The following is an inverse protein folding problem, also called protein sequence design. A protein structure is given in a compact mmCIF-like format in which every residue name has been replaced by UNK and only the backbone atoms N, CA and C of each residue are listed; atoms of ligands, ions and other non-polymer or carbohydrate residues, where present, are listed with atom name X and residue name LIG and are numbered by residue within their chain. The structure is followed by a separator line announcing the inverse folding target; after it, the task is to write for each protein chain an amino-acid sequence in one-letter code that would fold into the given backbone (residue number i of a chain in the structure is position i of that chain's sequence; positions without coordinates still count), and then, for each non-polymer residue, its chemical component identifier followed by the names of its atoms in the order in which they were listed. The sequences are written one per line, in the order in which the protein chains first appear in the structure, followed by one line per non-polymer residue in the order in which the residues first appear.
data_IF_643218671343
#
_entry.id   IF_643218671343
#
_cell.length_a   1.000
_cell.length_b   1.000
_cell.length_c   1.000
_cell.angle_alpha   90.00
_cell.angle_beta   90.00
_cell.angle_gamma   90.00
#
_symmetry.space_group_name_H-M   'P 1'
#
loop_
_entity.id
_entity.type
_entity.pdbx_description
1 polymer ?
#
# COMPACT_ATOMS: atom_id res chain seq x y z
N UNK A 1 -11.75 6.18 10.24
CA UNK A 1 -11.67 5.31 9.29
C UNK A 1 -11.18 4.30 10.05
N UNK A 2 -12.00 3.12 9.58
CA UNK A 2 -11.91 1.57 9.84
C UNK A 2 -10.51 0.85 8.83
N UNK A 3 -9.62 1.80 9.00
CA UNK A 3 -8.12 1.19 8.36
C UNK A 3 -8.25 -0.62 9.04
N UNK A 4 -8.37 -1.32 8.53
CA UNK A 4 -7.83 -2.71 8.58
C UNK A 4 -5.76 -2.58 9.05
N UNK A 5 -5.44 -2.87 10.02
CA UNK A 5 -3.93 -3.32 10.19
C UNK A 5 -3.96 -4.01 10.01
N UNK A 6 -2.69 -4.71 9.37
CA UNK A 6 -1.80 -5.93 8.46
C UNK A 6 -2.12 -6.62 9.90
N UNK A 7 -2.42 -7.97 10.75
CA UNK A 7 -1.97 -8.80 11.93
C UNK A 7 -1.85 -8.21 13.17
N UNK A 8 -3.49 -6.87 12.99
CA UNK A 8 -3.29 -6.23 14.36
C UNK A 8 -2.31 -5.75 15.25
N UNK A 9 -1.68 -5.13 14.02
CA UNK A 9 0.09 -4.20 14.81
C UNK A 9 -0.28 -3.00 14.54
N UNK A 10 -0.32 -2.14 15.61
CA UNK A 10 -0.72 -1.05 15.70
C UNK A 10 0.20 0.15 15.25
N UNK A 11 -0.31 1.26 14.05
CA UNK A 11 0.33 1.66 12.95
C UNK A 11 0.80 2.64 13.45
N UNK A 12 2.22 2.60 13.21
CA UNK A 12 3.35 3.42 14.20
C UNK A 12 3.80 4.78 13.31
N UNK A 13 3.00 5.80 13.97
CA UNK A 13 3.40 7.29 13.37
C UNK A 13 4.20 7.97 13.88
N UNK A 14 5.62 7.22 13.41
CA UNK A 14 7.02 8.45 13.71
C UNK A 14 7.62 9.28 13.23
N UNK A 15 7.06 9.50 11.66
CA UNK A 15 7.10 10.43 10.78
C UNK A 15 6.43 10.57 9.81
N UNK A 16 5.91 11.71 8.91
CA UNK A 16 5.05 12.45 8.26
C UNK A 16 3.82 11.54 7.43
N UNK A 17 2.89 11.23 7.98
CA UNK A 17 2.07 10.49 7.80
C UNK A 17 0.78 11.02 7.07
N UNK A 18 0.01 10.60 6.20
CA UNK A 18 -0.97 11.24 5.76
C UNK A 18 -2.36 9.86 5.01
N UNK A 19 -3.53 9.87 5.17
CA UNK A 19 -4.24 8.84 4.54
C UNK A 19 -4.61 9.53 3.44
N UNK A 20 -4.75 8.71 2.60
CA UNK A 20 -5.06 8.28 1.02
C UNK A 20 -5.01 7.35 0.20
N UNK A 21 -5.67 7.60 -0.66
CA UNK A 21 -5.72 6.25 -1.94
C UNK A 21 -4.75 6.65 -2.87
N UNK A 22 -3.65 4.98 -3.40
CA UNK A 22 -2.68 5.13 -4.15
C UNK A 22 -3.08 5.33 -5.47
N UNK A 23 -4.32 5.40 -5.93
CA UNK A 23 -4.99 5.94 -7.06
C UNK A 23 -5.16 7.76 -7.13
N UNK A 24 -4.73 8.27 -5.85
CA UNK A 24 -4.73 9.67 -6.12
C UNK A 24 -4.09 9.99 -5.01
N UNK A 25 -2.97 9.86 -5.00
CA UNK A 25 -1.57 10.58 -4.16
C UNK A 25 -1.59 12.43 -4.21
N UNK A 26 -2.03 12.54 -2.69
CA UNK A 26 -2.12 13.99 -2.73
C UNK A 26 -0.58 14.86 -2.13
N UNK A 27 0.03 14.46 -3.43
CA UNK A 27 1.84 15.12 -3.38
C UNK A 27 1.44 15.78 -4.77
N UNK A 28 2.43 16.90 -4.89
CA UNK A 28 2.56 17.77 -5.82
C UNK A 28 3.58 16.90 -6.95
N UNK A 29 3.58 17.32 -8.40
CA UNK A 29 4.16 16.22 -9.29
C UNK A 29 5.86 16.14 -9.13
N UNK A 30 5.99 14.99 -8.99
CA UNK A 30 7.59 15.25 -8.97
C UNK A 30 8.75 15.36 -7.85
N UNK A 31 7.44 15.48 -6.41
CA UNK A 31 8.09 15.92 -5.29
C UNK A 31 9.25 15.13 -4.48
N UNK A 32 9.16 13.58 -5.09
CA UNK A 32 10.02 12.63 -4.38
C UNK A 32 10.46 12.34 -5.31
N UNK A 33 11.93 12.01 -4.66
CA UNK A 33 12.75 11.29 -5.53
C UNK A 33 13.30 9.76 -5.71
N UNK A 34 12.31 8.97 -4.98
CA UNK A 34 12.14 7.69 -5.15
C UNK A 34 10.95 7.31 -4.01
N UNK A 35 9.96 6.53 -4.95
CA UNK A 35 8.75 5.75 -4.11
C UNK A 35 8.77 4.10 -4.04
N UNK A 36 8.60 3.90 -2.30
CA UNK A 36 8.20 2.20 -2.37
C UNK A 36 7.10 2.23 -2.09
N UNK A 37 6.44 1.31 -2.68
CA UNK A 37 5.48 0.52 -2.89
C UNK A 37 5.39 -1.01 -2.37
N UNK A 38 4.91 -1.28 -1.20
CA UNK A 38 5.83 -2.93 -0.98
C UNK A 38 4.20 -3.32 -0.15
N UNK A 39 3.89 -4.11 -0.76
CA UNK A 39 2.45 -4.95 -0.80
C UNK A 39 1.37 -4.06 -0.76
N UNK A 40 0.97 -3.11 -1.71
CA UNK A 40 0.37 -1.97 -1.93
C UNK A 40 -0.84 -2.15 -3.20
N UNK A 41 -0.20 -2.92 -4.47
CA UNK A 41 -0.53 -2.45 -5.66
C UNK A 41 -1.12 -3.20 -6.18
N UNK A 42 -1.35 -4.46 -5.41
CA UNK A 42 -2.15 -5.85 -5.27
C UNK A 42 -3.63 -5.30 -5.27
N UNK A 43 -3.79 -4.88 -3.83
CA UNK A 43 -5.04 -4.33 -3.50
C UNK A 43 -5.79 -3.04 -4.27
N UNK A 44 -4.93 -3.03 -5.31
CA UNK A 44 -5.54 -1.89 -6.22
C UNK A 44 -6.99 -1.90 -7.50
N UNK A 45 -7.76 -1.66 -7.00
CA UNK A 45 -8.96 -1.98 -8.21
C UNK A 45 -8.70 -0.98 -9.15
N UNK A 46 -8.05 0.25 -9.49
CA UNK A 46 -7.35 0.81 -10.63
C UNK A 46 -5.97 0.62 -10.86
N UNK A 47 -5.01 -0.21 -10.94
CA UNK A 47 -3.58 -1.12 -10.79
C UNK A 47 -3.14 0.54 -12.14
N UNK A 48 -3.57 0.78 -13.11
CA UNK A 48 -3.25 1.91 -14.19
C UNK A 48 -2.84 3.20 -13.59
N UNK A 49 -4.40 3.30 -12.19
CA UNK A 49 -4.04 4.52 -11.86
C UNK A 49 -2.90 4.40 -11.05
N UNK A 50 -3.27 4.10 -9.97
CA UNK A 50 -2.13 3.58 -8.60
C UNK A 50 -0.74 3.98 -9.80
N UNK A 51 -0.18 3.16 -10.44
CA UNK A 51 1.14 2.94 -11.30
C UNK A 51 1.43 4.48 -12.08
N UNK A 52 -0.05 5.43 -12.91
CA UNK A 52 -0.37 6.83 -13.37
C UNK A 52 0.52 8.08 -11.96
N UNK A 53 -0.14 7.27 -10.61
CA UNK A 53 0.33 8.44 -9.67
C UNK A 53 1.45 8.32 -9.45
N UNK A 54 2.06 7.43 -9.07
CA UNK A 54 3.30 7.04 -8.91
C UNK A 54 4.24 7.50 -9.33
N UNK A 55 3.91 7.28 -10.85
CA UNK A 55 5.02 8.11 -12.00
C UNK A 55 4.76 9.62 -11.34
N UNK A 56 3.87 10.20 -11.18
CA UNK A 56 3.51 11.30 -10.96
C UNK A 56 4.10 12.10 -10.06
N UNK A 57 4.04 11.86 -8.64
CA UNK A 57 5.05 11.87 -7.76
C UNK A 57 6.02 11.99 -7.85
N UNK A 58 6.95 11.16 -8.15
CA UNK A 58 8.38 10.64 -8.23
C UNK A 58 8.60 10.19 -9.51
N UNK A 59 10.39 10.37 -9.41
CA UNK A 59 10.99 10.29 -10.72
C UNK A 59 11.69 8.71 -10.83
N UNK A 60 11.38 7.65 -9.69
CA UNK A 60 12.10 6.68 -9.72
C UNK A 60 11.01 5.88 -8.58
N UNK A 61 11.01 4.74 -8.40
CA UNK A 61 10.77 3.94 -7.79
C UNK A 61 11.11 2.40 -7.43
N UNK A 62 10.11 1.90 -6.33
CA UNK A 62 10.71 0.28 -6.25
C UNK A 62 8.79 -0.16 -5.77
N UNK A 63 8.70 -1.70 -7.23
CA UNK A 63 7.08 -1.57 -6.38
C UNK A 63 7.55 -3.55 -6.09
N UNK A 64 7.48 -4.05 -5.06
CA UNK A 64 7.25 -5.30 -4.09
C UNK A 64 5.58 -5.43 -4.09
N UNK A 65 5.28 -6.97 -4.80
CA UNK A 65 3.89 -7.77 -4.44
C UNK A 65 4.10 -9.00 -4.57
N UNK A 66 3.66 -9.76 -4.19
CA UNK A 66 3.74 -11.25 -4.40
C UNK A 66 3.48 -11.44 -5.82
N UNK A 67 4.18 -12.54 -6.25
CA UNK A 67 4.15 -13.25 -7.63
C UNK A 67 3.08 -13.58 -7.99
N UNK A 68 2.60 -13.61 -9.05
CA UNK A 68 1.43 -14.22 -10.23
C UNK A 68 0.76 -15.27 -9.57
N UNK A 69 2.12 -16.20 -9.60
CA UNK A 69 1.93 -17.25 -9.03
C UNK A 69 1.53 -18.06 -7.75
N UNK A 70 2.13 -17.18 -6.83
CA UNK A 70 2.13 -17.28 -4.99
C UNK A 70 0.96 -16.65 -5.02
N UNK A 71 0.50 -15.64 -5.79
CA UNK A 71 -0.80 -15.01 -5.76
C UNK A 71 -2.25 -15.60 -5.96
N UNK A 72 -1.59 -16.37 -6.96
CA UNK A 72 -2.92 -17.65 -7.03
C UNK A 72 -3.06 -19.18 -6.73
N UNK A 73 -2.08 -19.20 -6.11
CA UNK A 73 -2.10 -20.83 -4.99
C UNK A 73 -2.46 -20.54 -3.58
N UNK A 74 -1.90 -19.15 -2.99
CA UNK A 74 -2.29 -18.74 -1.90
C UNK A 74 -2.65 -17.11 -2.17
N UNK A 75 -4.17 -17.52 -2.65
CA UNK A 75 -4.77 -15.95 -2.55
C UNK A 75 -5.23 -15.51 -0.92
N UNK A 76 -4.95 -14.14 -0.97
CA UNK A 76 -5.49 -13.13 0.05
C UNK A 76 -6.72 -12.40 -0.21
N UNK A 77 -7.48 -12.03 0.74
CA UNK A 77 -9.25 -11.91 0.80
C UNK A 77 -9.29 -10.68 0.44
N UNK A 78 -8.27 -9.42 0.26
CA UNK A 78 -8.24 -8.33 -0.29
C UNK A 78 -7.23 -8.07 -1.60
N UNK A 79 -6.78 -8.97 -1.74
CA UNK A 79 -5.80 -9.09 -3.09
C UNK A 79 -6.63 -8.60 -4.61
N UNK A 80 -6.60 -7.48 -4.96
CA UNK A 80 -7.49 -7.41 -6.26
C UNK A 80 -6.61 -7.84 -7.81
N UNK A 81 -5.58 -7.92 -7.42
CA UNK A 81 -4.86 -8.03 -8.93
C UNK A 81 -3.51 -8.92 -8.73
N UNK A 82 -3.27 -10.06 -9.76
CA UNK A 82 -2.30 -10.89 -10.04
C UNK A 82 -1.15 -10.26 -10.80
N UNK A 83 0.04 -9.66 -10.35
CA UNK A 83 0.93 -9.20 -10.68
C UNK A 83 2.52 -10.10 -11.02
N UNK A 84 2.84 -10.07 -11.82
CA UNK A 84 4.33 -10.86 -12.57
C UNK A 84 5.24 -10.04 -13.20
N UNK A 85 6.58 -10.17 -13.38
CA UNK A 85 7.39 -9.35 -14.62
C UNK A 85 8.00 -10.24 -15.31
N UNK A 86 7.41 -9.71 -16.74
CA UNK A 86 7.26 -10.47 -18.22
C UNK A 86 8.18 -9.92 -19.11
N UNK A 87 9.81 -10.31 -19.38
CA UNK A 87 10.47 -9.51 -20.16
C UNK A 87 10.83 -7.86 -19.84
N UNK A 88 11.33 -8.18 -18.43
CA UNK A 88 11.07 -6.69 -18.30
C UNK A 88 10.02 -5.61 -17.71
N UNK A 89 8.61 -6.12 -17.90
CA UNK A 89 7.66 -4.87 -17.87
C UNK A 89 6.74 -5.75 -16.93
N UNK A 90 5.77 -5.15 -16.13
CA UNK A 90 4.67 -5.49 -15.27
C UNK A 90 3.58 -6.08 -15.80
N UNK A 91 3.22 -7.37 -15.63
CA UNK A 91 2.32 -7.81 -16.16
C UNK A 91 1.01 -8.27 -15.58
N UNK A 92 -0.26 -7.35 -15.32
CA UNK A 92 -1.36 -7.48 -14.12
C UNK A 92 -2.53 -8.06 -14.69
N UNK A 93 -2.87 -8.73 -13.62
CA UNK A 93 -4.34 -9.50 -14.14
C UNK A 93 -5.15 -8.73 -12.98
N UNK A 94 -6.19 -8.06 -13.13
CA UNK A 94 -7.11 -8.45 -12.36
C UNK A 94 -7.99 -9.22 -11.84
N UNK A 95 -8.44 -9.65 -10.74
CA UNK A 95 -8.96 -10.61 -10.53
C UNK A 95 -10.67 -10.36 -10.17
N UNK A 96 -11.64 -11.16 -10.70
CA UNK A 96 -13.12 -10.82 -10.59
C UNK A 96 -13.52 -11.31 -9.17
N UNK A 97 -13.14 -11.94 -8.03
CA UNK A 97 -12.92 -12.39 -6.94
C UNK A 97 -11.41 -12.60 -6.32
N UNK A 98 -11.55 -12.84 -4.94
CA UNK A 98 -10.24 -12.99 -4.09
C UNK A 98 -9.99 -14.42 -4.51
N UNK A 99 -10.41 -15.33 -5.14
CA UNK A 99 -10.20 -17.04 -4.84
C UNK A 99 -10.65 -16.86 -6.68
N UNK A 100 -9.83 -17.25 -7.53
CA UNK A 100 -9.66 -17.44 -8.71
C UNK A 100 -9.93 -19.05 -9.23
N UNK A 101 -9.53 -19.69 -8.21
CA UNK A 101 -9.97 -20.77 -8.88
C UNK A 101 -9.35 -22.00 -7.60
N UNK A 102 -10.84 -22.43 -6.74
CA UNK A 102 -10.69 -22.57 -5.51
C UNK A 102 -10.24 -24.35 -5.27
N UNK A 103 -10.73 -25.40 -6.63
CA UNK A 103 -9.66 -26.20 -6.15
C UNK A 103 -8.16 -26.19 -6.35
N UNK A 104 -7.55 -25.54 -6.92
CA UNK A 104 -6.35 -25.57 -6.81
C UNK A 104 -5.61 -24.81 -5.77
N UNK A 105 -6.42 -23.88 -4.91
CA UNK A 105 -5.91 -23.35 -3.66
C UNK A 105 -5.99 -24.52 -2.84
N UNK A 106 -7.36 -25.41 -3.05
CA UNK A 106 -7.20 -26.98 -1.74
C UNK A 106 -6.19 -27.65 -1.88
N UNK A 107 -6.04 -28.19 -3.24
CA UNK A 107 -4.64 -29.03 -3.73
C UNK A 107 -3.37 -28.07 -3.08
N UNK A 108 -2.86 -27.00 -2.86
CA UNK A 108 -1.62 -26.53 -2.74
C UNK A 108 -1.92 -26.34 -1.35
N UNK A 109 -2.94 -25.85 -0.45
CA UNK A 109 -2.99 -25.98 1.09
C UNK A 109 -3.43 -27.55 1.39
N UNK A 110 -3.70 -28.50 0.97
CA UNK A 110 -3.71 -29.62 1.67
C UNK A 110 -2.19 -30.47 1.27
N UNK A 111 -1.86 -30.26 0.23
CA UNK A 111 -0.31 -30.93 -0.06
C UNK A 111 1.42 -29.83 0.00
N UNK A 112 1.43 -28.85 -0.41
CA UNK A 112 2.24 -27.78 -0.66
C UNK A 112 2.71 -27.23 0.47
N UNK A 113 1.55 -26.17 0.71
CA UNK A 113 1.40 -24.89 1.79
C UNK A 113 2.43 -24.99 3.03
N UNK A 114 2.38 -26.08 3.70
CA UNK A 114 3.66 -26.37 4.93
C UNK A 114 4.99 -25.97 4.65
N UNK A 115 5.56 -26.77 3.06
CA UNK A 115 6.50 -26.62 2.60
C UNK A 115 7.03 -25.60 2.21
N UNK A 116 5.90 -24.59 1.32
CA UNK A 116 6.24 -23.00 0.56
C UNK A 116 6.06 -22.57 2.18
N UNK A 117 5.26 -22.30 3.32
CA UNK A 117 5.35 -21.52 4.21
C UNK A 117 6.08 -21.97 5.71
N UNK A 118 6.94 -22.86 5.39
CA UNK A 118 7.36 -23.21 7.15
C UNK A 118 8.70 -23.44 5.94
N UNK A 119 9.37 -23.46 4.69
CA UNK A 119 10.88 -23.90 4.55
C UNK A 119 10.83 -22.81 2.99
N UNK A 120 10.39 -22.81 2.18
CA UNK A 120 10.70 -21.64 0.99
C UNK A 120 10.83 -20.89 0.69
N UNK A 121 9.42 -19.84 1.42
CA UNK A 121 9.32 -18.23 1.03
C UNK A 121 10.47 -17.87 2.46
N UNK A 122 10.84 -18.23 3.34
CA UNK A 122 11.66 -18.19 4.06
C UNK A 122 12.89 -18.20 3.67
N UNK A 123 13.19 -19.15 3.02
CA UNK A 123 14.67 -19.26 2.64
C UNK A 123 15.20 -19.01 1.49
N UNK A 124 14.07 -18.23 0.34
CA UNK A 124 13.99 -17.70 -1.01
C UNK A 124 12.78 -16.96 -0.83
N UNK A 125 13.44 -15.58 0.07
CA UNK A 125 12.17 -14.39 -0.10
C UNK A 125 11.91 -14.01 -1.47
N UNK A 126 12.88 -13.56 -2.26
CA UNK A 126 13.28 -12.89 -3.46
C UNK A 126 12.82 -13.82 -4.43
N UNK A 127 12.07 -14.76 -4.76
CA UNK A 127 11.65 -16.00 -5.40
C UNK A 127 10.16 -16.14 -5.85
N UNK A 128 9.51 -15.24 -4.54
CA UNK A 128 7.98 -15.52 -4.81
C UNK A 128 7.27 -14.27 -4.50
N UNK A 129 8.06 -12.68 -4.74
CA UNK A 129 7.73 -11.32 -4.61
C UNK A 129 7.87 -11.14 -6.24
N UNK A 130 7.65 -10.46 -7.01
CA UNK A 130 8.15 -9.23 -7.93
C UNK A 130 8.85 -8.41 -7.21
N UNK A 131 10.03 -8.19 -7.94
CA UNK A 131 10.21 -6.49 -7.22
C UNK A 131 11.16 -5.64 -8.56
N UNK A 132 10.26 -4.65 -8.51
CA UNK A 132 10.05 -4.23 -9.90
C UNK A 132 11.01 -2.91 -9.50
N UNK A 133 12.15 -2.65 -9.86
CA UNK A 133 12.99 -0.83 -10.16
C UNK A 133 12.17 0.13 -11.12
N UNK A 134 12.45 1.12 -11.25
CA UNK A 134 11.66 1.80 -12.25
C UNK A 134 12.36 2.90 -12.22
N UNK A 135 12.77 3.49 -13.34
CA UNK A 135 12.90 5.62 -13.35
C UNK A 135 12.21 5.89 -14.55
N UNK A 136 11.82 7.14 -14.40
CA UNK A 136 10.71 7.84 -15.37
C UNK A 136 9.58 7.47 -15.80
N UNK A 137 9.39 6.10 -16.32
CA UNK A 137 8.16 5.43 -16.45
C UNK A 137 8.56 3.87 -15.97
N UNK A 138 7.33 3.73 -15.94
CA UNK A 138 6.43 2.21 -15.23
C UNK A 138 6.24 1.17 -16.35
N UNK A 139 7.02 0.86 -17.34
CA UNK A 139 6.69 -0.68 -17.83
C UNK A 139 5.37 -1.15 -17.37
N UNK A 140 4.03 -1.55 -17.72
CA UNK A 140 3.14 -2.48 -17.85
C UNK A 140 2.31 -2.51 -18.92
N UNK A 141 1.55 -3.84 -18.49
CA UNK A 141 0.16 -4.36 -19.36
C UNK A 141 -0.68 -5.13 -18.26
N UNK A 142 -2.07 -4.72 -18.22
CA UNK A 142 -2.99 -5.38 -17.96
C UNK A 142 -3.81 -6.12 -18.95
N UNK A 143 -3.46 -7.06 -18.59
CA UNK A 143 -4.24 -8.49 -19.52
C UNK A 143 -5.14 -8.59 -19.69
N UNK A 144 -5.98 -8.09 -18.99
CA UNK A 144 -7.86 -8.35 -18.86
C UNK A 144 -8.86 -7.08 -18.02
N UNK A 145 -8.08 -5.62 -19.37
CA UNK A 145 -8.40 -4.43 -18.59
C UNK A 145 -10.53 -4.04 -18.90
N UNK A 146 -11.34 -5.38 -18.86
CA UNK A 146 -12.69 -5.26 -18.40
C UNK A 146 -13.15 -5.83 -17.73
N UNK A 147 -12.36 -7.01 -16.95
CA UNK A 147 -12.68 -7.45 -15.48
C UNK A 147 -12.34 -6.46 -14.25
N UNK A 148 -13.97 -6.26 -13.96
CA UNK A 148 -14.03 -5.51 -13.19
C UNK A 148 -13.21 -6.18 -11.33
N UNK A 149 -12.38 -5.08 -10.72
CA UNK A 149 -11.78 -5.97 -9.40
C UNK A 149 -12.43 -5.16 -8.26
N UNK A 150 -13.91 -4.20 -8.26
CA UNK A 150 -14.28 -3.50 -6.96
C UNK A 150 -14.76 -4.24 -5.98
N UNK A 151 -14.86 -5.73 -6.53
CA UNK A 151 -15.88 -6.52 -5.37
C UNK A 151 -15.28 -6.36 -4.13
N UNK A 152 -16.58 -6.86 -3.32
CA UNK A 152 -16.21 -6.59 -1.86
C UNK A 152 -15.51 -7.71 -0.89
N UNK A 153 -13.89 -7.01 -0.27
CA UNK A 153 -13.96 -8.29 0.37
C UNK A 153 -14.25 -8.98 1.11
N UNK A 154 -14.21 -10.56 1.74
CA UNK A 154 -15.07 -11.14 2.17
C UNK A 154 -14.60 -10.78 3.88
N UNK A 155 -15.30 -10.67 5.03
CA UNK A 155 -15.14 -10.16 6.31
C UNK A 155 -13.93 -10.94 6.70
N UNK A 156 -13.24 -10.47 7.92
CA UNK A 156 -12.40 -11.35 8.60
C UNK A 156 -12.76 -11.62 9.64
N UNK A 157 -13.06 -12.96 9.78
CA UNK A 157 -13.88 -13.62 11.31
C UNK A 157 -12.78 -14.71 12.22
N UNK A 158 -11.36 -13.92 12.04
CA UNK A 158 -10.27 -14.54 12.76
C UNK A 158 -10.50 -13.80 13.90
N UNK A 159 -10.65 -14.46 14.92
CA UNK A 159 -10.01 -13.51 16.29
C UNK A 159 -8.81 -12.86 16.34
N UNK A 160 -9.21 -11.36 17.06
CA UNK A 160 -7.52 -10.78 17.23
C UNK A 160 -6.49 -11.84 18.22
N UNK A 161 -5.24 -12.09 17.78
CA UNK A 161 -4.75 -12.72 18.77
C UNK A 161 -4.57 -11.62 20.06
N UNK A 162 -4.46 -12.16 20.90
CA UNK A 162 -3.90 -11.86 22.34
C UNK A 162 -2.78 -11.11 22.23
N UNK A 163 -2.77 -9.87 22.68
CA UNK A 163 -1.43 -9.13 22.32
C UNK A 163 -0.22 -9.58 23.35
N UNK A 164 0.68 -10.28 23.03
CA UNK A 164 1.21 -11.04 24.05
C UNK A 164 2.18 -9.72 25.10
N UNK A 165 2.55 -10.49 26.15
CA UNK A 165 3.02 -9.53 27.31
C UNK A 165 4.45 -9.40 27.01
N UNK A 166 4.76 -7.90 26.75
CA UNK A 166 5.96 -7.15 26.72
C UNK A 166 7.26 -7.91 27.30
N UNK A 167 7.78 -8.82 27.08
CA UNK A 167 9.15 -9.58 28.21
C UNK A 167 10.43 -7.97 27.76
N UNK A 168 11.17 -8.32 28.69
CA UNK A 168 12.24 -7.46 28.96
C UNK A 168 12.90 -7.37 27.48
N UNK A 169 13.24 -8.57 27.02
CA UNK A 169 13.52 -8.05 25.63
C UNK A 169 13.10 -6.86 24.54
N UNK A 170 11.62 -6.90 25.08
CA UNK A 170 10.73 -6.27 24.25
C UNK A 170 10.70 -4.64 24.79
N UNK A 171 11.59 -4.28 25.99
CA UNK A 171 11.42 -3.06 26.60
C UNK A 171 13.08 -2.40 25.99
N UNK A 172 13.69 -3.58 26.14
CA UNK A 172 15.38 -3.11 25.36
C UNK A 172 15.08 -2.81 23.85
N UNK A 173 14.33 -3.34 23.21
CA UNK A 173 14.15 -2.90 21.63
C UNK A 173 13.56 -1.81 21.63
N UNK A 174 12.58 -1.26 22.23
CA UNK A 174 11.57 -0.48 22.25
C UNK A 174 12.72 1.00 23.06
N UNK A 175 13.77 0.74 23.75
CA UNK A 175 14.60 2.02 23.79
C UNK A 175 15.31 2.06 22.78
N UNK A 176 15.92 0.87 22.19
CA UNK A 176 16.73 0.97 21.34
C UNK A 176 16.41 1.71 20.13
N UNK A 177 15.07 1.53 19.48
CA UNK A 177 14.14 2.17 18.75
C UNK A 177 14.04 3.46 19.24
N UNK A 178 14.02 3.91 20.20
CA UNK A 178 13.19 5.31 20.39
C UNK A 178 15.00 5.91 20.57
N UNK A 179 15.91 5.51 20.99
CA UNK A 179 17.52 5.81 20.62
C UNK A 179 17.77 6.16 19.10
N UNK A 180 17.63 4.98 18.53
CA UNK A 180 17.82 5.16 17.44
C UNK A 180 16.61 5.54 15.94
N UNK A 181 15.81 6.28 16.69
CA UNK A 181 14.17 7.18 15.91
C UNK A 181 15.39 8.17 15.19
N UNK A 182 14.48 8.17 14.03
CA UNK A 182 14.81 9.73 13.19
C UNK A 182 14.07 10.76 13.05
N UNK A 183 12.75 10.77 14.49
CA UNK A 183 12.08 11.45 14.83
C UNK A 183 12.31 12.59 15.09
N UNK A 184 13.82 13.07 15.76
CA UNK A 184 14.08 14.51 15.45
C UNK A 184 14.36 15.38 14.10
N UNK A 185 14.99 14.70 13.12
CA UNK A 185 14.70 14.80 11.85
C UNK A 185 13.40 14.65 10.93
N UNK A 186 12.42 14.07 11.07
CA UNK A 186 11.04 13.43 10.67
C UNK A 186 10.68 14.44 11.03
N UNK A 187 10.26 15.23 12.56
CA UNK A 187 9.81 16.35 12.71
C UNK A 187 9.77 18.02 12.18
N UNK A 188 11.20 17.91 11.29
CA UNK A 188 11.36 18.69 10.47
C UNK A 188 11.11 18.98 8.89
N UNK A 189 10.82 17.41 8.81
CA UNK A 189 9.84 17.38 7.52
C UNK A 189 8.25 18.61 7.57
N UNK A 190 8.32 18.90 6.22
CA UNK A 190 7.17 20.20 6.30
C UNK A 190 6.45 19.24 5.18
N UNK A 191 5.08 18.75 6.28
CA UNK A 191 4.18 18.28 4.98
C UNK A 191 3.53 19.24 4.04
N UNK A 192 3.37 19.50 4.61
CA UNK A 192 2.25 21.02 4.06
C UNK A 192 2.37 21.27 2.63
N UNK A 193 3.93 21.73 2.23
CA UNK A 193 5.08 22.20 1.43
C UNK A 193 4.97 20.70 0.28
N UNK A 194 4.29 19.43 0.61
CA UNK A 194 4.72 18.72 -0.12
C UNK A 194 3.41 17.78 -0.96
N UNK A 195 2.20 19.09 -0.33
CA UNK A 195 0.89 18.32 -0.64
C UNK A 195 0.31 18.76 -2.35
N UNK A 196 -0.52 18.57 -2.71
CA UNK A 196 -1.60 18.65 -3.22
C UNK A 196 -2.77 18.14 -3.06
N UNK A 197 -3.73 18.91 -3.96
CA UNK A 197 -5.20 18.49 -3.49
C UNK A 197 -5.94 17.69 -4.23
N UNK A 198 -5.76 16.12 -3.67
CA UNK A 198 -6.14 15.10 -4.63
C UNK A 198 -7.61 15.12 -5.38
N UNK A 199 -8.57 15.85 -4.80
CA UNK A 199 -9.53 15.97 -5.80
C UNK A 199 -9.71 17.36 -7.05
N UNK A 200 -8.52 18.13 -7.04
CA UNK A 200 -8.44 18.72 -8.44
C UNK A 200 -7.07 18.92 -9.16
N UNK A 201 -6.52 18.22 -8.20
CA UNK A 201 -4.61 18.24 -8.50
C UNK A 201 -4.17 19.75 -7.93
N UNK A 202 -4.48 20.63 -7.68
CA UNK A 202 -4.28 21.79 -7.66
C UNK A 202 -3.07 21.84 -6.33
N UNK A 203 -2.05 22.61 -6.46
CA UNK A 203 -0.82 22.63 -5.24
C UNK A 203 -1.13 23.16 -4.14
N UNK A 204 -1.50 24.45 -4.34
CA UNK A 204 -1.99 25.44 -3.47
C UNK A 204 -2.59 24.70 -2.46
N UNK A 205 -2.37 24.01 -1.08
CA UNK A 205 -3.59 23.53 -0.41
C UNK A 205 -2.63 23.94 1.19
N UNK A 206 -3.40 24.47 1.69
CA UNK A 206 -2.95 25.50 2.94
C UNK A 206 -3.36 25.00 3.93
N UNK A 207 -2.90 24.65 5.26
CA UNK A 207 -3.16 24.10 6.34
C UNK A 207 -3.72 25.76 7.09
N UNK A 208 -5.29 25.18 7.73
CA UNK A 208 -5.90 25.31 8.68
C UNK A 208 -6.14 25.15 10.21
N UNK A 209 -6.99 25.22 10.74
CA UNK A 209 -7.06 25.24 12.50
C UNK A 209 -7.46 23.71 12.55
N UNK A 210 -8.21 23.18 11.09
CA UNK A 210 -8.85 22.14 11.69
C UNK A 210 -8.37 20.53 10.35
N UNK A 211 -7.48 21.33 9.44
CA UNK A 211 -6.63 20.48 8.82
C UNK A 211 -6.38 21.31 7.65
N UNK A 212 -6.80 21.06 6.15
CA UNK A 212 -5.89 21.58 5.25
C UNK A 212 -7.18 22.09 4.10
N UNK A 213 -7.06 22.96 3.38
CA UNK A 213 -8.01 23.48 2.30
C UNK A 213 -7.03 23.89 1.14
N UNK A 214 -8.16 23.16 0.36
CA UNK A 214 -7.44 23.90 -1.46
C UNK A 214 -7.72 25.26 -1.55
N UNK A 215 -7.42 25.78 -2.46
CA UNK A 215 -7.11 27.18 -2.66
C UNK A 215 -8.18 27.33 -4.15
N UNK A 216 -7.45 26.19 -5.13
CA UNK A 216 -8.79 26.11 -6.20
C UNK A 216 -10.31 25.65 -6.24
N UNK A 217 -10.40 24.54 -5.67
CA UNK A 217 -11.64 23.93 -5.57
C UNK A 217 -12.25 24.00 -4.08
N UNK A 218 -11.76 24.99 -3.05
CA UNK A 218 -12.12 25.46 -1.38
C UNK A 218 -12.39 23.79 -1.05
N UNK A 219 -11.77 22.63 -1.57
CA UNK A 219 -12.45 21.37 -0.53
C UNK A 219 -11.41 21.49 0.56
N UNK A 220 -12.23 21.16 1.54
CA UNK A 220 -11.76 20.66 3.21
C UNK A 220 -11.21 19.50 3.43
N UNK A 221 -10.16 19.44 3.57
CA UNK A 221 -9.84 17.90 4.35
C UNK A 221 -9.44 17.94 5.74
N UNK A 222 -9.90 16.90 6.86
CA UNK A 222 -10.03 17.51 7.58
C UNK A 222 -8.36 16.65 8.70
N UNK A 223 -7.97 17.10 9.34
CA UNK A 223 -6.93 16.27 10.29
C UNK A 223 -7.40 16.12 11.60
N UNK A 224 -7.56 14.82 11.85
CA UNK A 224 -7.40 14.24 12.67
C UNK A 224 -6.22 13.61 13.63
N UNK A 225 -6.00 13.93 14.70
CA UNK A 225 -5.15 13.75 15.71
C UNK A 225 -3.62 14.12 15.30
N UNK A 226 -3.60 14.99 14.21
CA UNK A 226 -2.12 15.30 13.47
C UNK A 226 -2.06 14.33 11.91
N UNK A 227 -3.21 13.42 11.82
CA UNK A 227 -3.21 12.65 10.44
C UNK A 227 -3.95 13.34 9.85
N UNK A 228 -3.33 14.03 8.29
CA UNK A 228 -4.31 14.43 7.54
C UNK A 228 -4.86 13.81 6.42
N UNK A 229 -6.40 13.70 6.30
CA UNK A 229 -7.19 13.05 5.76
C UNK A 229 -7.46 13.12 4.63
N UNK A 230 -6.77 13.01 3.26
CA UNK A 230 -6.29 13.32 2.25
C UNK A 230 -7.11 12.56 0.86
N UNK A 231 -8.55 12.55 1.39
CA UNK A 231 -9.53 11.58 0.09
C UNK A 231 -9.79 12.96 -0.77
N UNK A 232 -10.33 12.03 -1.97
CA UNK A 232 -10.86 13.13 -3.19
C UNK A 232 -12.58 12.87 -2.38
N UNK A 233 -12.78 14.30 -2.91
CA UNK A 233 -14.06 14.87 -2.85
C UNK A 233 -15.07 13.11 -3.20
N UNK A 234 -16.25 13.08 -2.77
CA UNK A 234 -17.12 11.96 -3.05
C UNK A 234 -16.54 10.59 -2.63
N UNK A 235 -15.60 10.69 -2.07
CA UNK A 235 -14.86 9.40 -1.74
C UNK A 235 -15.15 8.94 -0.45
N UNK A 236 -16.17 8.44 0.59
CA UNK A 236 -16.40 7.90 1.76
C UNK A 236 -14.91 7.01 2.47
N UNK A 237 -14.19 6.99 3.12
CA UNK A 237 -13.33 6.20 3.89
C UNK A 237 -13.91 4.94 4.26
#
# INVERSE_FOLDING_TARGET
PDTRERHWVPLTVDRPFDFGFLERLPFKDKVFDFVVASHVLEHSSEPERALREMQRVARAGYIEVPDAFMERVNPYKDHRAEITVRQGRLTIRKKGSWIVDRELVELYEDRAKPLFTGAFIPSRPFDFHVRHYWQDSIAYQVVNPSVDARWLAPVDDRPRPAVASVGWRGTVRGALRTLMSQSARNRAIDLAGLLACPTCGHAAVDRTTDGFRCHACATAYPDRHGLPMLYPDGTAP
#
